data_IF_201149861805
#
_entry.id   IF_201149861805
#
_cell.length_a   1.000
_cell.length_b   1.000
_cell.length_c   1.000
_cell.angle_alpha   90.00
_cell.angle_beta   90.00
_cell.angle_gamma   90.00
#
_symmetry.space_group_name_H-M   'P 1'
#
loop_
_entity.id
_entity.type
_entity.pdbx_description
1 polymer ?
#
# COMPACT_ATOMS: atom_id res chain seq x y z
N UNK A 1 -3.87 -14.14 14.49
CA UNK A 1 -4.56 -14.80 13.87
C UNK A 1 -5.88 -14.73 13.35
N UNK A 2 -6.10 -13.48 12.61
CA UNK A 2 -7.57 -13.26 12.20
C UNK A 2 -7.56 -14.36 10.61
N UNK A 3 -7.75 -15.32 10.55
CA UNK A 3 -8.17 -16.30 9.53
C UNK A 3 -9.98 -15.65 9.54
N UNK A 4 -10.17 -14.48 8.85
CA UNK A 4 -11.51 -14.13 8.16
C UNK A 4 -11.53 -15.25 7.34
N UNK A 5 -12.66 -15.98 7.21
CA UNK A 5 -12.49 -16.75 6.13
C UNK A 5 -12.73 -16.42 4.83
N UNK A 6 -12.12 -16.89 4.15
CA UNK A 6 -12.31 -15.81 2.72
C UNK A 6 -13.95 -16.06 2.00
N UNK A 7 -14.76 -17.08 2.36
CA UNK A 7 -16.31 -16.86 2.58
C UNK A 7 -17.06 -15.83 2.85
N UNK A 8 -16.36 -15.35 4.55
CA UNK A 8 -16.83 -14.26 5.47
C UNK A 8 -16.93 -13.17 4.46
N UNK A 9 -15.62 -13.05 3.75
CA UNK A 9 -15.03 -11.68 3.37
C UNK A 9 -15.75 -11.48 2.02
N UNK A 10 -16.10 -12.62 1.05
CA UNK A 10 -17.35 -12.94 -0.09
C UNK A 10 -18.47 -11.87 0.27
N UNK A 11 -19.06 -12.98 1.55
CA UNK A 11 -20.68 -12.21 1.81
C UNK A 11 -20.39 -10.72 2.68
N UNK A 12 -19.52 -10.22 2.92
CA UNK A 12 -20.11 -8.99 3.16
C UNK A 12 -19.67 -8.16 2.29
N UNK A 13 -18.96 -8.49 1.13
CA UNK A 13 -18.53 -7.58 -0.20
C UNK A 13 -19.97 -7.60 -0.87
N UNK A 14 -20.72 -8.87 -1.07
CA UNK A 14 -21.76 -8.55 -1.70
C UNK A 14 -23.02 -7.59 -1.02
N UNK A 15 -22.86 -7.60 -0.24
CA UNK A 15 -23.59 -7.11 0.43
C UNK A 15 -23.66 -5.39 0.55
N UNK A 16 -21.67 -5.01 0.73
CA UNK A 16 -21.49 -3.07 0.83
C UNK A 16 -21.79 -2.91 -1.43
N UNK A 17 -21.85 -4.06 -2.36
CA UNK A 17 -22.09 -3.81 -3.84
C UNK A 17 -23.83 -3.48 -3.81
N UNK A 18 -24.57 -4.77 -2.99
CA UNK A 18 -25.76 -4.25 -2.59
C UNK A 18 -26.56 -2.99 -1.96
N UNK A 19 -25.61 -2.33 -0.84
CA UNK A 19 -25.63 -1.11 -0.69
C UNK A 19 -25.06 0.19 -1.30
N UNK A 20 -24.85 -0.35 -2.49
CA UNK A 20 -24.42 0.93 -3.33
C UNK A 20 -22.72 1.25 -3.30
N UNK A 21 -22.01 0.44 -2.69
CA UNK A 21 -20.42 0.47 -2.80
C UNK A 21 -19.60 0.47 -3.89
N UNK A 22 -19.02 1.98 -3.78
CA UNK A 22 -18.20 1.36 -5.86
C UNK A 22 -16.79 1.36 -4.88
N UNK A 23 -16.18 0.91 -3.97
CA UNK A 23 -15.19 0.51 -3.88
C UNK A 23 -14.76 0.39 -2.78
N UNK A 24 -13.71 -0.24 -1.93
CA UNK A 24 -13.33 -1.01 -0.82
C UNK A 24 -11.99 -0.79 -0.42
N UNK A 25 -11.10 -0.46 0.54
CA UNK A 25 -10.06 -0.34 0.90
C UNK A 25 -9.25 -1.17 2.16
N UNK A 26 -8.31 -1.99 1.96
CA UNK A 26 -7.84 -2.68 2.62
C UNK A 26 -6.07 -2.77 2.43
N UNK A 27 -5.69 -2.21 4.26
CA UNK A 27 -4.46 -1.93 4.56
C UNK A 27 -3.45 -2.98 5.04
N UNK A 28 -2.17 -3.34 4.42
CA UNK A 28 -1.28 -3.96 4.97
C UNK A 28 -0.13 -3.19 5.72
N UNK A 29 0.39 -4.02 6.82
CA UNK A 29 1.04 -2.84 7.44
C UNK A 29 2.58 -3.33 7.31
N UNK A 30 3.28 -2.58 7.44
CA UNK A 30 4.92 -3.42 7.43
C UNK A 30 5.67 -2.39 8.02
N UNK A 31 6.08 -2.90 8.90
CA UNK A 31 6.99 -2.33 10.01
C UNK A 31 8.84 -2.44 9.58
N UNK A 32 9.25 -1.17 9.82
CA UNK A 32 10.64 -1.43 9.69
C UNK A 32 11.27 -1.32 11.00
N UNK A 33 12.32 -2.27 11.29
CA UNK A 33 12.92 -2.30 12.49
C UNK A 33 14.42 -3.59 12.13
N UNK A 34 15.26 -3.56 13.07
CA UNK A 34 15.92 -5.19 12.97
C UNK A 34 16.06 -6.44 12.24
N UNK A 35 16.01 -6.67 11.22
CA UNK A 35 16.16 -7.65 9.93
C UNK A 35 14.46 -7.66 9.73
N UNK A 36 13.53 -6.43 9.55
CA UNK A 36 12.42 -6.09 9.23
C UNK A 36 12.40 -5.41 8.01
N UNK A 37 11.45 -5.51 7.70
CA UNK A 37 10.61 -6.34 6.75
C UNK A 37 11.32 -7.42 5.81
N UNK A 38 11.31 -8.78 6.50
CA UNK A 38 11.68 -10.07 5.46
C UNK A 38 11.06 -9.96 4.45
N UNK A 39 11.56 -10.87 3.33
CA UNK A 39 10.85 -11.16 1.85
C UNK A 39 9.36 -11.67 1.90
N UNK A 40 9.61 -12.71 3.13
CA UNK A 40 8.21 -13.36 3.38
C UNK A 40 7.65 -12.78 4.03
N UNK A 41 7.87 -11.74 4.88
CA UNK A 41 6.43 -11.20 5.37
C UNK A 41 5.83 -10.14 4.19
N UNK A 42 6.91 -9.46 3.83
CA UNK A 42 6.50 -8.52 2.28
C UNK A 42 5.04 -9.42 1.41
N UNK A 43 5.71 -10.36 1.10
CA UNK A 43 4.95 -11.29 0.34
C UNK A 43 3.86 -12.31 0.82
N UNK A 44 4.02 -12.52 2.27
CA UNK A 44 2.64 -12.93 2.81
C UNK A 44 0.97 -11.28 2.42
N UNK A 45 1.95 -10.27 2.63
CA UNK A 45 1.65 -9.39 2.85
C UNK A 45 0.88 -8.98 1.60
N UNK A 46 1.29 -8.68 0.62
CA UNK A 46 1.24 -8.26 -1.15
C UNK A 46 0.44 -9.40 -1.59
N UNK A 47 0.47 -10.81 -1.02
CA UNK A 47 -0.40 -11.80 -1.58
C UNK A 47 -2.04 -11.64 -0.84
N UNK A 48 -1.79 -11.02 0.36
CA UNK A 48 -3.18 -10.66 0.93
C UNK A 48 -3.77 -9.55 0.25
N UNK A 49 -3.02 -8.63 -0.22
CA UNK A 49 -3.56 -7.60 -0.64
C UNK A 49 -4.42 -7.85 -2.17
N UNK A 50 -3.26 -8.74 -3.21
CA UNK A 50 -3.77 -9.19 -4.09
C UNK A 50 -4.85 -10.20 -3.93
N UNK A 51 -5.18 -11.04 -3.29
CA UNK A 51 -6.40 -11.86 -3.39
C UNK A 51 -7.64 -11.02 -2.66
N UNK A 52 -7.36 -9.89 -2.12
CA UNK A 52 -8.05 -8.75 -1.66
C UNK A 52 -8.50 -8.36 -2.86
N UNK A 53 -8.03 -8.04 -3.98
CA UNK A 53 -8.29 -6.72 -4.78
C UNK A 53 -9.36 -7.69 -5.67
N UNK A 54 -8.47 -9.18 -6.03
CA UNK A 54 -9.27 -9.85 -6.98
C UNK A 54 -11.10 -10.26 -6.14
N UNK A 55 -10.90 -9.96 -5.17
CA UNK A 55 -12.44 -10.57 -4.72
C UNK A 55 -13.43 -9.25 -4.76
N UNK A 56 -12.76 -8.11 -4.84
CA UNK A 56 -13.21 -6.89 -5.04
C UNK A 56 -13.84 -6.41 -6.15
N UNK A 57 -12.74 -6.61 -7.10
CA UNK A 57 -13.27 -6.64 -8.72
C UNK A 57 -14.24 -7.84 -9.27
N UNK A 58 -14.20 -8.65 -8.38
CA UNK A 58 -14.49 -9.95 -8.84
C UNK A 58 -16.66 -9.73 -8.29
N UNK A 59 -16.68 -8.93 -7.36
CA UNK A 59 -17.93 -7.79 -6.43
C UNK A 59 -18.03 -6.50 -7.18
N UNK A 60 -17.44 -6.57 -8.53
CA UNK A 60 -17.72 -4.89 -9.33
C UNK A 60 -17.29 -3.92 -8.56
N UNK A 61 -16.48 -3.86 -7.83
CA UNK A 61 -16.27 -3.03 -7.08
C UNK A 61 -14.43 -2.44 -7.32
N UNK A 62 -13.97 -1.30 -6.86
CA UNK A 62 -12.56 -1.08 -7.39
C UNK A 62 -11.99 -1.12 -5.59
N UNK A 63 -10.88 -1.63 -6.15
CA UNK A 63 -10.20 -2.05 -4.89
C UNK A 63 -9.21 -0.87 -4.49
N UNK A 64 -8.82 -0.47 -3.77
CA UNK A 64 -7.94 0.51 -3.05
C UNK A 64 -6.94 -0.53 -2.20
N UNK A 65 -5.47 -0.86 -2.47
CA UNK A 65 -4.63 -1.40 -2.36
C UNK A 65 -3.59 -0.66 -1.28
N UNK A 66 -3.59 -0.91 -0.25
CA UNK A 66 -3.37 0.25 0.86
C UNK A 66 -1.48 -0.68 1.34
N UNK A 67 -1.05 -0.96 1.05
CA UNK A 67 0.61 -1.82 1.63
C UNK A 67 1.52 -0.22 2.13
N UNK A 68 1.32 -0.29 3.38
CA UNK A 68 2.11 0.71 3.85
C UNK A 68 3.41 0.34 5.02
N UNK A 69 4.32 1.13 4.61
CA UNK A 69 5.57 1.15 5.28
C UNK A 69 5.69 2.02 6.15
N UNK A 70 5.54 1.74 7.73
CA UNK A 70 5.01 2.53 8.90
C UNK A 70 6.46 3.39 8.57
N UNK A 71 6.00 4.97 9.34
CA UNK A 71 6.94 5.79 9.39
C UNK A 71 7.85 5.63 11.50
N UNK A 72 7.25 4.67 11.97
CA UNK A 72 7.50 4.50 13.46
C UNK A 72 9.10 3.78 13.31
N UNK A 73 9.94 4.38 14.18
CA UNK A 73 11.08 4.02 14.51
C UNK A 73 12.31 5.60 13.96
N UNK A 74 13.56 4.85 13.83
CA UNK A 74 14.77 5.70 14.03
C UNK A 74 15.29 5.63 12.34
N UNK A 75 14.57 4.36 11.48
CA UNK A 75 15.22 4.06 10.21
C UNK A 75 15.16 5.28 9.07
N UNK A 76 16.32 5.65 8.26
CA UNK A 76 16.75 6.37 7.22
C UNK A 76 15.49 6.46 6.34
N UNK A 77 15.64 7.78 5.28
CA UNK A 77 14.51 7.74 4.29
C UNK A 77 15.02 6.66 3.16
N UNK A 78 16.20 6.14 2.96
CA UNK A 78 16.54 5.79 2.10
C UNK A 78 16.13 3.87 2.98
N UNK A 79 16.06 3.18 4.16
CA UNK A 79 15.70 2.20 4.29
C UNK A 79 14.33 2.37 3.67
N UNK A 80 13.34 3.15 4.21
CA UNK A 80 11.93 3.67 3.93
C UNK A 80 11.94 3.69 2.30
N UNK A 81 12.62 3.78 1.50
CA UNK A 81 12.75 3.78 0.09
C UNK A 81 12.96 2.04 -0.54
N UNK A 82 13.87 1.72 0.07
CA UNK A 82 13.87 0.39 0.06
C UNK A 82 13.18 -0.77 0.20
N UNK A 83 12.62 -0.19 1.30
CA UNK A 83 11.34 -1.25 1.75
C UNK A 83 10.21 -0.86 0.83
N UNK A 84 9.94 0.09 0.66
CA UNK A 84 8.26 0.55 -0.42
C UNK A 84 8.76 -0.08 -1.19
N UNK A 85 9.61 -0.13 -1.91
CA UNK A 85 10.36 -0.43 -3.75
C UNK A 85 10.31 -2.29 -3.67
N UNK A 86 10.43 -3.05 -2.57
CA UNK A 86 10.30 -4.41 -2.38
C UNK A 86 9.13 -4.89 -2.54
N UNK A 87 8.07 -3.61 -1.23
CA UNK A 87 6.33 -4.08 -1.13
C UNK A 87 6.16 -3.59 -2.51
N UNK A 88 6.33 -2.95 -3.32
CA UNK A 88 5.86 -2.11 -4.66
C UNK A 88 5.71 -3.24 -5.39
N UNK A 89 7.13 -3.68 -5.85
CA UNK A 89 7.33 -4.64 -6.34
C UNK A 89 6.66 -6.24 -6.17
N UNK A 90 7.04 -6.61 -5.03
CA UNK A 90 5.71 -7.46 -4.75
C UNK A 90 4.59 -7.74 -4.82
N UNK A 91 3.93 -6.75 -4.74
CA UNK A 91 2.29 -6.20 -4.82
C UNK A 91 1.96 -6.15 -6.35
N UNK A 92 2.58 -5.77 -7.34
CA UNK A 92 2.42 -5.65 -8.34
C UNK A 92 2.57 -7.09 -9.15
N UNK A 93 3.50 -8.03 -9.13
CA UNK A 93 3.67 -8.92 -8.86
C UNK A 93 2.39 -9.87 -8.55
N UNK A 94 1.98 -9.89 -7.73
CA UNK A 94 0.78 -11.07 -7.00
C UNK A 94 -0.53 -10.01 -7.26
N UNK A 95 -0.42 -8.87 -7.97
CA UNK A 95 -1.66 -8.75 -8.58
C UNK A 95 -1.68 -9.10 -9.73
N UNK A 96 -0.51 -9.15 -10.69
CA UNK A 96 -0.57 -9.57 -11.85
C UNK A 96 -0.73 -11.21 -12.01
N UNK A 97 -0.56 -11.65 -11.02
CA UNK A 97 -0.63 -13.34 -10.89
C UNK A 97 -2.00 -13.59 -10.72
N UNK A 98 -2.60 -13.00 -10.13
CA UNK A 98 -3.84 -13.33 -9.51
C UNK A 98 -4.62 -13.05 -10.96
N UNK A 99 -3.92 -12.31 -11.76
CA UNK A 99 -5.52 -12.00 -13.05
C UNK A 99 -5.60 -10.36 -12.78
N UNK A 100 -5.08 -9.66 -11.46
CA UNK A 100 -6.07 -8.55 -11.02
C UNK A 100 -6.15 -7.73 -12.24
N UNK A 101 -7.15 -6.80 -12.90
CA UNK A 101 -6.99 -5.56 -13.64
C UNK A 101 -6.50 -4.39 -12.78
N UNK A 102 -5.09 -3.89 -13.02
CA UNK A 102 -4.22 -3.27 -12.70
C UNK A 102 -5.51 -1.10 -13.24
N UNK A 103 -5.63 -1.24 -14.71
CA UNK A 103 -6.60 -0.39 -15.06
C UNK A 103 -7.97 -0.48 -14.16
N UNK A 104 -8.15 -0.89 -13.25
CA UNK A 104 -9.38 -0.86 -11.90
C UNK A 104 -9.31 -1.19 -11.15
N UNK A 105 -8.03 -0.54 -10.06
CA UNK A 105 -7.24 -0.85 -9.24
C UNK A 105 -6.79 1.01 -8.69
N UNK A 106 -6.56 1.02 -7.69
CA UNK A 106 -6.11 2.25 -7.40
C UNK A 106 -5.17 1.88 -5.57
N UNK A 107 -3.62 2.43 -5.97
CA UNK A 107 -2.73 2.07 -5.22
C UNK A 107 -2.83 3.44 -4.00
N UNK A 108 -2.44 3.12 -2.36
CA UNK A 108 -2.61 3.70 -1.45
C UNK A 108 -1.47 3.66 -1.17
N UNK A 109 -0.06 4.22 -1.40
CA UNK A 109 1.12 4.16 -0.54
C UNK A 109 1.73 4.82 0.28
N UNK A 110 2.24 4.78 1.21
CA UNK A 110 2.86 5.49 2.47
C UNK A 110 3.90 6.40 1.19
N UNK A 111 4.49 7.85 1.88
CA UNK A 111 5.26 8.39 1.25
C UNK A 111 6.83 7.85 1.60
N UNK A 112 7.94 8.13 0.92
CA UNK A 112 9.05 7.79 1.40
C UNK A 112 9.63 9.12 2.09
N UNK A 113 9.78 8.50 3.74
CA UNK A 113 10.65 9.43 4.62
C UNK A 113 11.59 8.82 5.44
N UNK A 114 11.75 9.37 6.60
CA UNK A 114 12.93 8.84 7.29
C UNK A 114 11.67 8.23 9.03
N UNK A 115 12.18 8.08 9.69
CA UNK A 115 11.44 7.20 10.76
C UNK A 115 10.70 8.48 11.41
N UNK A 116 10.14 8.39 12.15
CA UNK A 116 9.88 9.50 13.37
C UNK A 116 10.59 10.21 14.33
N UNK A 117 11.48 8.97 15.06
CA UNK A 117 12.37 8.72 15.38
C UNK A 117 13.88 9.15 15.30
N UNK A 118 14.15 9.15 14.04
CA UNK A 118 15.06 9.28 13.26
C UNK A 118 16.13 10.63 13.69
N UNK A 119 17.26 11.06 13.69
CA UNK A 119 17.95 12.00 14.20
C UNK A 119 17.59 12.96 12.91
N UNK A 120 17.85 12.57 11.65
CA UNK A 120 17.74 13.92 11.02
C UNK A 120 16.34 13.37 9.95
N UNK A 121 15.28 14.53 9.90
CA UNK A 121 14.25 14.14 8.86
C UNK A 121 14.96 15.25 7.47
N UNK A 122 13.78 14.58 6.10
CA UNK A 122 14.00 15.34 5.24
C UNK A 122 13.19 16.27 4.71
N UNK A 123 13.39 17.78 4.24
CA UNK A 123 12.10 18.57 3.72
C UNK A 123 11.21 17.63 3.31
N UNK A 124 10.18 18.85 3.14
CA UNK A 124 8.96 18.33 2.57
C UNK A 124 9.03 18.14 0.85
N UNK A 125 10.19 18.45 0.44
CA UNK A 125 10.15 18.71 -1.32
C UNK A 125 11.50 17.45 -1.33
N UNK A 126 12.26 17.19 -0.34
CA UNK A 126 13.17 16.05 -0.53
C UNK A 126 12.19 14.66 -0.50
N UNK A 127 11.28 14.75 0.53
CA UNK A 127 9.80 13.37 0.80
C UNK A 127 9.19 13.21 -0.88
N UNK A 128 8.95 14.36 -1.36
CA UNK A 128 8.25 14.41 -2.20
C UNK A 128 9.37 14.03 -3.62
N UNK A 129 10.22 14.41 -3.89
CA UNK A 129 11.09 13.83 -5.12
C UNK A 129 11.36 12.30 -4.32
N UNK A 130 11.93 11.98 -3.46
CA UNK A 130 12.39 10.35 -3.31
C UNK A 130 10.98 9.76 -3.69
N UNK A 131 9.72 9.94 -3.02
CA UNK A 131 8.44 9.40 -2.95
C UNK A 131 8.01 9.35 -4.40
N UNK A 132 7.80 10.40 -5.40
CA UNK A 132 7.98 10.42 -6.74
C UNK A 132 8.89 9.22 -7.50
N UNK A 133 10.45 9.27 -7.10
CA UNK A 133 11.10 8.19 -7.86
C UNK A 133 10.95 6.96 -7.53
N UNK A 134 10.58 6.71 -6.48
CA UNK A 134 9.80 5.21 -5.73
C UNK A 134 9.11 4.67 -6.63
N UNK A 135 7.98 5.45 -6.84
CA UNK A 135 6.43 5.15 -7.35
C UNK A 135 6.71 5.26 -8.71
N UNK A 136 7.54 6.26 -9.22
CA UNK A 136 8.12 5.88 -10.67
C UNK A 136 8.99 5.03 -11.08
N UNK A 137 9.32 4.15 -10.36
CA UNK A 137 10.35 3.04 -11.23
C UNK A 137 9.70 1.58 -10.44
N UNK A 138 8.67 2.00 -9.91
CA UNK A 138 8.08 0.53 -9.39
C UNK A 138 6.63 0.33 -9.51
N UNK A 139 5.73 1.12 -9.98
CA UNK A 139 4.35 1.31 -10.29
C UNK A 139 3.78 1.50 -11.79
N UNK A 140 3.26 0.46 -12.36
CA UNK A 140 3.04 0.04 -13.88
C UNK A 140 2.42 1.42 -14.19
N UNK A 141 2.66 1.88 -15.35
CA UNK A 141 2.08 3.01 -15.93
C UNK A 141 0.54 3.05 -16.18
N UNK A 142 0.15 1.83 -16.44
CA UNK A 142 -1.12 1.54 -16.69
C UNK A 142 -2.11 1.74 -15.40
N UNK A 143 -1.61 2.07 -14.28
CA UNK A 143 -2.50 1.95 -12.35
C UNK A 143 -2.99 3.72 -12.90
N UNK A 144 -4.11 3.61 -12.83
CA UNK A 144 -5.03 5.08 -13.27
C UNK A 144 -5.45 5.88 -12.20
N UNK A 145 -4.87 5.94 -11.18
CA UNK A 145 -4.93 6.64 -9.81
C UNK A 145 -4.01 6.04 -8.19
N UNK A 146 -3.22 7.33 -8.22
CA UNK A 146 -2.73 7.14 -6.75
C UNK A 146 -3.39 8.11 -5.43
N UNK A 147 -3.77 7.18 -4.28
CA UNK A 147 -4.18 8.57 -2.94
C UNK A 147 -3.56 8.53 -2.15
N UNK A 148 -2.57 9.56 -1.73
CA UNK A 148 -2.04 9.64 -0.96
C UNK A 148 -2.29 10.06 0.41
N UNK A 149 -2.15 9.45 1.79
CA UNK A 149 -2.45 9.62 2.85
C UNK A 149 -1.19 10.96 3.46
N UNK A 150 -1.19 11.14 4.72
CA UNK A 150 -0.74 12.89 5.10
C UNK A 150 0.40 12.11 5.67
N UNK A 151 0.82 11.07 5.76
CA UNK A 151 2.12 10.40 5.90
C UNK A 151 2.36 11.15 7.14
N UNK A 152 1.68 11.77 8.49
CA UNK A 152 2.51 12.25 9.86
C UNK A 152 2.87 14.09 9.10
N UNK A 153 2.84 14.09 8.01
CA UNK A 153 3.14 15.53 7.13
C UNK A 153 2.21 17.00 7.73
N UNK A 154 2.49 17.68 8.71
CA UNK A 154 1.51 18.75 9.37
C UNK A 154 0.88 19.80 8.39
N UNK A 155 2.07 19.77 7.67
CA UNK A 155 1.82 21.10 6.81
C UNK A 155 0.40 20.62 6.02
N UNK A 156 -0.31 19.59 5.73
CA UNK A 156 -1.58 19.07 5.43
C UNK A 156 -2.56 19.26 5.86
N UNK A 157 -2.38 19.68 7.23
CA UNK A 157 -3.64 19.51 8.56
C UNK A 157 -4.09 21.02 8.36
N UNK A 158 -3.11 21.74 7.86
CA UNK A 158 -2.97 23.34 8.55
C UNK A 158 -3.38 24.61 6.68
N UNK A 159 -3.67 23.41 6.14
CA UNK A 159 -4.42 24.25 4.68
C UNK A 159 -5.91 24.32 4.90
#
# INVERSE_FOLDING_TARGET
>A
LLLSSAASDVYKRQEYESLGAKFTKWRAVIKIGENMPTDECIEANTQALADYAKIVQNNKMVPIVEPEVLMDGEHSANTCYDATSRCLNSLFSNLENKGVNIKGTILKPNMVLAGQDAPSQLSPEEVAELTMKCLLENVPAELPGIAFLSGGQLSLIHI
#
